data_IF_485578256936
#
_entry.id   IF_485578256936
#
_cell.length_a   1.000
_cell.length_b   1.000
_cell.length_c   1.000
_cell.angle_alpha   90.00
_cell.angle_beta   90.00
_cell.angle_gamma   90.00
#
_symmetry.space_group_name_H-M   'P 1'
#
loop_
_entity.id
_entity.type
_entity.pdbx_description
1 polymer ?
#
# COMPACT_ATOMS: atom_id res chain seq x y z
N UNK A 1 2.00 -0.17 -18.44
CA UNK A 1 1.99 0.46 -17.09
C UNK A 1 1.11 0.00 -16.52
N UNK A 2 0.74 -0.16 -15.16
CA UNK A 2 -0.74 -0.13 -14.48
C UNK A 2 -1.17 0.92 -13.67
N UNK A 3 -2.10 1.94 -14.02
CA UNK A 3 -2.27 3.00 -12.77
C UNK A 3 -3.18 2.82 -11.67
N UNK A 4 -2.94 3.23 -10.27
CA UNK A 4 -4.21 3.26 -9.24
C UNK A 4 -4.47 4.47 -8.65
N UNK A 5 -5.09 4.53 -7.93
CA UNK A 5 -5.96 5.39 -6.74
C UNK A 5 -5.47 4.49 -5.32
N UNK A 6 -5.17 5.84 -4.39
CA UNK A 6 -4.84 5.63 -3.02
C UNK A 6 -5.92 6.70 -2.26
N UNK A 7 -6.75 6.49 -1.15
CA UNK A 7 -7.63 6.80 -0.54
C UNK A 7 -7.08 6.75 0.85
N UNK A 8 -7.15 7.79 2.01
CA UNK A 8 -7.11 7.87 3.32
C UNK A 8 -8.61 7.71 3.21
N UNK A 9 -9.49 6.83 4.05
CA UNK A 9 -10.84 5.98 4.66
C UNK A 9 -11.37 6.80 5.77
N UNK A 10 -10.92 8.54 6.15
CA UNK A 10 -11.76 9.38 6.44
C UNK A 10 -12.54 10.75 5.89
N UNK A 11 -12.90 11.36 6.59
CA UNK A 11 -14.03 12.19 6.28
C UNK A 11 -14.96 12.50 5.29
N UNK A 12 -15.44 12.95 4.22
CA UNK A 12 -15.95 12.88 3.52
C UNK A 12 -15.89 11.63 2.47
N UNK A 13 -14.64 10.92 2.09
CA UNK A 13 -14.74 9.51 1.88
C UNK A 13 -15.04 8.12 2.54
N UNK A 14 -14.67 8.77 3.82
CA UNK A 14 -15.57 7.57 4.78
C UNK A 14 -16.99 7.15 4.31
N UNK A 15 -17.63 8.05 4.06
CA UNK A 15 -19.22 7.73 3.86
C UNK A 15 -19.53 6.98 2.94
N UNK A 16 -20.34 5.55 3.12
CA UNK A 16 -20.88 4.92 1.86
C UNK A 16 -20.80 5.12 0.74
N UNK A 17 -22.07 6.22 0.62
CA UNK A 17 -22.35 6.31 -1.11
C UNK A 17 -21.22 6.90 -1.76
N UNK A 18 -20.07 7.72 -1.13
CA UNK A 18 -19.16 7.94 -1.50
C UNK A 18 -18.26 7.39 -1.99
N UNK A 19 -17.63 6.49 -0.91
CA UNK A 19 -17.17 5.33 -1.50
C UNK A 19 -17.54 4.60 -2.25
N UNK A 20 -18.63 4.03 -2.37
CA UNK A 20 -19.21 3.20 -3.73
C UNK A 20 -18.61 4.07 -5.29
N UNK A 21 -19.54 5.52 -5.30
CA UNK A 21 -19.08 6.21 -6.00
C UNK A 21 -17.86 6.62 -6.57
N UNK A 22 -16.89 6.65 -5.64
CA UNK A 22 -15.18 6.74 -5.92
C UNK A 22 -15.07 5.11 -6.50
N UNK A 23 -15.43 4.03 -6.07
CA UNK A 23 -15.19 2.25 -6.60
C UNK A 23 -15.47 2.42 -7.93
N UNK A 24 -16.99 2.79 -7.85
CA UNK A 24 -17.09 2.72 -9.86
C UNK A 24 -16.79 3.13 -10.28
N UNK A 25 -16.48 4.73 -10.31
CA UNK A 25 -15.74 5.73 -11.13
C UNK A 25 -14.47 5.40 -11.62
N UNK A 26 -13.68 5.04 -10.33
CA UNK A 26 -12.30 4.00 -10.62
C UNK A 26 -11.99 3.12 -11.98
N UNK A 27 -13.48 2.49 -11.59
CA UNK A 27 -13.28 1.12 -12.41
C UNK A 27 -13.99 1.55 -14.05
N UNK A 28 -14.83 2.59 -13.83
CA UNK A 28 -14.98 2.69 -15.61
C UNK A 28 -13.80 3.53 -15.97
N UNK A 29 -13.19 4.64 -15.17
CA UNK A 29 -12.18 5.35 -15.92
C UNK A 29 -10.55 4.06 -16.46
N UNK A 30 -10.67 2.99 -15.76
CA UNK A 30 -9.99 1.79 -16.03
C UNK A 30 -8.87 2.06 -15.10
N UNK A 31 -8.65 1.99 -13.98
CA UNK A 31 -7.88 2.57 -13.10
C UNK A 31 -8.04 0.61 -12.52
N UNK A 32 -6.33 0.40 -12.41
CA UNK A 32 -6.14 -1.43 -12.53
C UNK A 32 -5.96 -1.64 -11.04
N UNK A 33 -6.44 -0.69 -10.23
CA UNK A 33 -5.79 -0.57 -7.92
C UNK A 33 -7.11 0.85 -7.83
N UNK A 34 -7.90 -0.19 -6.48
CA UNK A 34 -8.05 1.29 -6.04
C UNK A 34 -7.49 0.90 -4.23
N UNK A 35 -6.61 1.75 -3.75
CA UNK A 35 -5.67 1.41 -3.00
C UNK A 35 -6.30 2.33 -1.51
N UNK A 36 -6.53 1.75 -0.10
CA UNK A 36 -6.82 2.60 1.22
C UNK A 36 -5.53 2.42 2.18
N UNK A 37 -5.51 3.81 3.02
CA UNK A 37 -4.82 3.57 4.08
C UNK A 37 -5.25 2.71 5.11
N UNK A 38 -4.65 2.39 6.13
CA UNK A 38 -4.55 1.57 7.50
C UNK A 38 -4.42 2.37 8.96
N UNK A 39 -5.66 2.75 9.23
CA UNK A 39 -5.69 3.36 11.09
C UNK A 39 -6.78 2.57 11.46
N UNK A 40 -6.77 2.00 12.83
CA UNK A 40 -7.80 1.52 14.04
C UNK A 40 -8.37 2.23 14.44
N UNK A 41 -7.26 2.95 15.23
CA UNK A 41 -7.46 3.50 16.37
C UNK A 41 -6.46 4.96 16.14
N UNK A 42 -6.76 5.98 16.21
CA UNK A 42 -5.90 7.09 16.31
C UNK A 42 -5.79 7.33 18.16
N UNK A 43 -4.45 7.53 18.69
CA UNK A 43 -4.41 8.18 19.41
C UNK A 43 -4.70 9.49 20.04
N UNK A 44 -5.03 9.70 21.26
CA UNK A 44 -5.48 10.94 21.74
C UNK A 44 -4.06 11.95 21.45
N UNK A 45 -3.15 11.44 21.98
CA UNK A 45 -1.79 11.99 22.14
C UNK A 45 -0.60 11.07 20.85
N UNK A 46 -0.28 11.69 20.17
CA UNK A 46 0.86 11.11 19.09
C UNK A 46 1.82 11.66 18.91
N UNK A 47 2.77 10.74 19.53
CA UNK A 47 4.27 11.75 19.85
C UNK A 47 5.45 11.31 19.19
N UNK A 48 4.88 9.69 18.33
CA UNK A 48 5.44 9.19 16.80
C UNK A 48 5.74 10.12 15.89
N UNK A 49 7.32 10.10 15.48
CA UNK A 49 7.03 11.40 14.10
C UNK A 49 6.36 10.41 12.95
N UNK A 50 5.54 11.30 12.09
CA UNK A 50 4.80 10.28 11.19
C UNK A 50 6.47 10.84 10.18
N UNK A 51 6.75 9.93 9.10
CA UNK A 51 7.65 9.37 8.25
C UNK A 51 7.40 10.27 6.93
N UNK A 52 6.40 10.61 6.56
CA UNK A 52 6.12 11.46 5.15
C UNK A 52 5.98 12.76 5.43
N UNK A 53 6.69 13.58 6.47
CA UNK A 53 6.67 14.86 6.39
C UNK A 53 8.03 15.12 7.20
N UNK A 54 8.40 16.40 6.86
CA UNK A 54 9.53 17.32 7.25
C UNK A 54 9.18 17.77 8.37
N UNK A 55 8.19 18.18 9.32
CA UNK A 55 7.86 18.69 10.42
C UNK A 55 7.62 17.44 11.52
N UNK A 56 7.52 16.10 10.82
CA UNK A 56 7.23 14.77 11.56
C UNK A 56 5.82 14.93 12.12
N UNK A 57 4.88 15.57 11.83
CA UNK A 57 3.51 15.87 12.02
C UNK A 57 2.94 15.12 11.05
N UNK A 58 1.69 14.46 11.63
CA UNK A 58 0.50 13.85 10.80
C UNK A 58 -0.62 14.49 10.68
N UNK A 59 -0.88 14.96 9.55
CA UNK A 59 -1.74 15.72 9.05
C UNK A 59 -3.20 15.80 9.00
N UNK A 60 -3.33 13.76 9.82
CA UNK A 60 -5.00 13.86 10.38
C UNK A 60 -4.75 13.46 11.93
N UNK A 61 -4.11 13.73 12.22
CA UNK A 61 -3.79 13.46 13.98
C UNK A 61 -5.12 14.13 14.54
N UNK A 62 -5.86 15.34 14.11
CA UNK A 62 -6.75 15.79 15.13
C UNK A 62 -8.24 15.61 14.62
N UNK A 63 -8.57 14.71 14.05
CA UNK A 63 -9.78 14.50 13.63
C UNK A 63 -10.51 12.70 14.12
N UNK A 64 -9.12 12.08 14.21
CA UNK A 64 -9.21 10.63 14.81
C UNK A 64 -10.37 9.42 14.07
N UNK A 65 -10.61 10.21 13.23
CA UNK A 65 -12.26 9.95 12.38
C UNK A 65 -10.96 8.66 11.23
N UNK A 66 -11.42 7.16 10.93
CA UNK A 66 -10.54 6.56 9.97
C UNK A 66 -12.11 5.32 10.00
N UNK A 67 -12.29 4.78 8.88
CA UNK A 67 -12.66 3.47 8.75
C UNK A 67 -11.77 2.09 8.98
N UNK A 68 -12.25 1.20 9.24
CA UNK A 68 -11.83 -0.07 9.05
C UNK A 68 -11.34 -0.72 7.84
N UNK A 69 -9.88 -0.33 7.45
CA UNK A 69 -9.39 -0.96 6.19
C UNK A 69 -10.09 -2.21 5.69
N UNK A 70 -10.14 -3.33 6.33
CA UNK A 70 -10.67 -4.55 5.20
C UNK A 70 -11.79 -4.48 5.35
N UNK A 71 -13.12 -4.11 6.31
CA UNK A 71 -14.17 -3.98 6.04
C UNK A 71 -14.25 -2.97 5.08
N UNK A 72 -13.85 -1.56 4.85
CA UNK A 72 -14.15 -0.99 3.47
C UNK A 72 -13.83 -1.87 2.57
N UNK A 73 -12.83 -2.67 2.49
CA UNK A 73 -12.21 -3.45 1.24
C UNK A 73 -12.83 -4.65 0.87
N UNK A 74 -13.79 -5.08 1.93
CA UNK A 74 -15.46 -6.00 1.92
C UNK A 74 -16.27 -5.25 1.36
N UNK A 75 -16.64 -4.11 1.49
CA UNK A 75 -17.64 -2.80 1.00
C UNK A 75 -17.81 -2.51 -0.38
N UNK A 76 -16.53 -2.29 -0.84
CA UNK A 76 -16.13 -2.57 -2.32
C UNK A 76 -15.47 -3.79 -3.00
N UNK A 77 -15.56 -4.56 -2.62
CA UNK A 77 -15.36 -6.14 -3.07
C UNK A 77 -16.53 -6.66 -3.53
N UNK A 78 -17.72 -5.74 -3.30
CA UNK A 78 -19.42 -5.82 -3.16
C UNK A 78 -19.60 -5.31 -4.40
N UNK A 79 -18.78 -4.12 -4.16
CA UNK A 79 -19.39 -2.94 -5.38
C UNK A 79 -18.88 -2.49 -6.68
N UNK A 80 -18.02 -3.70 -7.12
CA UNK A 80 -16.85 -3.39 -7.88
C UNK A 80 -16.74 -4.55 -8.77
N UNK A 81 -16.27 -5.21 -9.99
CA UNK A 81 -16.53 -6.22 -10.82
C UNK A 81 -15.12 -6.39 -11.12
N UNK A 82 -13.86 -5.83 -11.61
CA UNK A 82 -12.86 -5.82 -12.25
C UNK A 82 -11.71 -4.87 -11.57
N UNK A 83 -11.78 -3.93 -10.75
CA UNK A 83 -10.67 -3.22 -10.58
C UNK A 83 -10.32 -4.00 -9.35
N UNK A 84 -8.83 -3.91 -8.93
CA UNK A 84 -8.01 -5.07 -8.05
C UNK A 84 -8.14 -4.09 -6.93
N UNK A 85 -8.67 -4.57 -5.61
CA UNK A 85 -8.34 -4.02 -4.25
C UNK A 85 -6.71 -3.79 -3.36
N UNK A 86 -6.67 -3.20 -3.04
CA UNK A 86 -5.20 -2.91 -2.56
C UNK A 86 -5.03 -2.50 -0.96
N UNK A 87 -4.91 -3.31 -0.38
CA UNK A 87 -4.56 -2.32 0.92
C UNK A 87 -3.20 -1.57 0.68
N UNK A 88 -3.04 -0.46 0.96
CA UNK A 88 -2.22 0.83 0.83
C UNK A 88 -1.56 1.67 2.01
N UNK A 89 -0.71 0.54 2.60
CA UNK A 89 -0.50 -0.40 3.33
C UNK A 89 -1.28 -1.15 4.13
N UNK A 90 -1.59 -2.16 4.49
CA UNK A 90 -2.14 -3.10 5.66
C UNK A 90 -0.98 -2.92 6.81
N UNK A 91 -1.20 -2.00 8.27
CA UNK A 91 -0.14 -2.47 9.44
C UNK A 91 -0.02 -3.81 9.99
N UNK A 92 0.54 -4.62 9.81
CA UNK A 92 0.88 -5.73 10.18
C UNK A 92 0.73 -5.78 11.25
N UNK A 93 1.46 -5.32 12.68
CA UNK A 93 1.29 -5.56 14.13
C UNK A 93 0.06 -4.69 14.39
N UNK A 94 -0.71 -4.11 13.71
CA UNK A 94 -2.27 -3.58 14.19
C UNK A 94 -3.48 -5.45 14.36
N UNK A 95 -3.48 -6.06 14.17
CA UNK A 95 -4.45 -7.10 13.98
C UNK A 95 -3.71 -8.54 14.53
N UNK A 96 -3.78 -9.68 15.14
CA UNK A 96 -3.92 -10.67 15.42
C UNK A 96 -3.50 -11.54 14.36
N UNK A 97 -2.58 -12.19 13.91
CA UNK A 97 -2.03 -12.43 12.22
C UNK A 97 -2.90 -13.56 11.99
N UNK A 98 -3.95 -14.73 12.65
CA UNK A 98 -4.43 -15.78 12.26
C UNK A 98 -5.77 -15.29 11.80
N UNK A 99 -6.31 -13.96 12.26
CA UNK A 99 -7.30 -13.42 11.93
C UNK A 99 -7.02 -12.75 11.29
N UNK A 100 -5.82 -11.59 10.86
CA UNK A 100 -5.86 -11.30 9.66
C UNK A 100 -5.52 -11.84 8.24
N UNK A 101 -4.64 -13.15 8.59
CA UNK A 101 -4.99 -13.96 7.28
C UNK A 101 -6.27 -14.65 7.12
N UNK A 102 -6.78 -14.68 7.83
CA UNK A 102 -8.41 -14.66 7.40
C UNK A 102 -9.35 -14.02 6.69
N UNK A 103 -9.18 -12.55 7.67
CA UNK A 103 -9.89 -11.55 6.62
C UNK A 103 -9.45 -11.00 5.44
N UNK A 104 -8.21 -11.26 5.23
CA UNK A 104 -7.65 -10.99 3.75
C UNK A 104 -7.90 -12.21 3.11
N UNK A 105 -7.93 -13.35 3.08
CA UNK A 105 -8.12 -14.09 2.30
C UNK A 105 -10.21 -14.35 2.18
N UNK A 106 -10.22 -14.27 3.30
CA UNK A 106 -11.95 -13.96 2.71
C UNK A 106 -12.26 -12.47 1.98
N UNK A 107 -11.53 -11.23 1.74
CA UNK A 107 -11.84 -10.31 0.95
C UNK A 107 -11.26 -11.00 -0.56
N UNK A 108 -10.35 -11.56 -0.64
CA UNK A 108 -9.73 -12.49 -1.99
C UNK A 108 -11.15 -13.29 -2.34
N UNK A 109 -11.72 -14.20 -1.65
CA UNK A 109 -12.90 -14.74 -2.20
C UNK A 109 -13.76 -14.03 -2.51
N UNK A 110 -14.44 -13.25 -1.65
CA UNK A 110 -15.24 -12.41 -2.06
C UNK A 110 -15.42 -11.18 -3.17
N UNK A 111 -13.98 -11.11 -3.75
CA UNK A 111 -13.70 -10.23 -4.70
C UNK A 111 -13.48 -10.95 -6.05
N UNK A 112 -13.55 -12.46 -5.38
CA UNK A 112 -12.96 -13.24 -6.83
C UNK A 112 -11.47 -13.10 -7.54
N UNK A 113 -10.68 -12.82 -6.34
CA UNK A 113 -9.31 -12.55 -6.60
C UNK A 113 -8.46 -11.46 -6.70
N UNK A 114 -9.03 -10.18 -6.59
CA UNK A 114 -8.58 -8.96 -6.84
C UNK A 114 -8.33 -8.37 -6.09
N UNK A 115 -7.77 -9.01 -4.64
CA UNK A 115 -6.57 -8.42 -3.66
C UNK A 115 -5.59 -8.38 -4.02
N UNK A 116 -5.26 -7.53 -4.01
CA UNK A 116 -3.40 -7.38 -3.60
C UNK A 116 -3.00 -7.15 -2.01
N UNK A 117 -1.76 -7.69 -1.29
CA UNK A 117 -2.09 -7.50 0.04
C UNK A 117 -0.91 -6.29 0.07
N UNK A 118 -0.85 -5.05 0.35
CA UNK A 118 0.44 -4.46 0.49
C UNK A 118 0.26 -4.30 2.21
N UNK A 119 1.33 -4.41 2.75
CA UNK A 119 2.35 -4.69 3.79
C UNK A 119 3.33 -3.25 4.24
N UNK A 120 2.65 -2.73 5.31
CA UNK A 120 3.89 -1.94 6.38
C UNK A 120 3.80 -3.20 7.79
N UNK A 121 5.04 -2.15 8.28
CA UNK A 121 5.27 -2.59 9.99
C UNK A 121 5.13 -1.11 10.79
N UNK A 122 4.14 -0.22 10.01
CA UNK A 122 3.35 1.16 10.96
C UNK A 122 4.59 2.18 11.61
N UNK A 123 4.31 3.09 12.03
CA UNK A 123 5.01 4.05 12.26
C UNK A 123 4.65 4.69 13.84
N UNK A 124 3.31 4.57 14.14
CA UNK A 124 2.94 5.28 15.38
C UNK A 124 2.83 4.07 16.49
N UNK A 125 3.21 4.08 17.42
CA UNK A 125 3.75 3.31 18.47
C UNK A 125 2.58 3.18 19.55
N UNK A 126 1.81 4.33 19.28
CA UNK A 126 0.75 4.20 20.25
C UNK A 126 -0.63 3.40 19.74
N UNK A 127 -0.97 3.83 18.32
CA UNK A 127 -1.80 2.49 17.89
C UNK A 127 -1.74 1.28 17.81
N UNK A 128 -0.06 1.08 17.90
CA UNK A 128 0.28 -0.80 18.14
C UNK A 128 0.34 -1.14 19.75
N UNK A 129 0.09 0.00 20.53
CA UNK A 129 0.01 -0.31 21.96
C UNK A 129 -1.46 -0.38 21.93
N UNK A 130 -1.86 0.72 22.18
CA UNK A 130 -3.48 0.29 21.93
C UNK A 130 -4.13 -0.45 21.43
N UNK A 131 -3.41 -1.64 20.21
CA UNK A 131 -4.16 -2.62 19.59
C UNK A 131 -3.57 -3.87 20.82
N UNK A 132 -2.65 -4.03 21.60
CA UNK A 132 -2.17 -4.68 21.87
C UNK A 132 -0.92 -5.52 21.28
N UNK A 133 -0.56 -4.97 20.35
CA UNK A 133 0.37 -5.46 19.23
C UNK A 133 2.13 -5.82 20.09
N UNK A 134 2.48 -6.43 18.82
CA UNK A 134 4.26 -6.35 19.87
C UNK A 134 4.71 -5.10 20.14
N UNK A 135 5.46 -5.15 21.21
CA UNK A 135 6.23 -4.54 21.48
C UNK A 135 7.41 -3.24 20.06
N UNK A 136 7.14 -2.08 19.99
CA UNK A 136 6.98 -1.24 19.19
C UNK A 136 8.34 -1.66 18.23
N UNK A 137 9.48 -2.07 19.18
CA UNK A 137 11.21 -2.41 18.48
C UNK A 137 10.86 -3.32 17.85
N UNK A 138 10.10 -4.36 18.19
CA UNK A 138 10.14 -5.73 18.03
C UNK A 138 9.03 -6.08 16.48
N UNK A 139 8.26 -4.53 15.76
CA UNK A 139 7.46 -4.71 15.07
C UNK A 139 7.74 -5.56 13.99
N UNK A 140 9.02 -4.78 13.18
CA UNK A 140 9.81 -5.43 12.42
C UNK A 140 10.29 -7.19 12.32
N UNK A 141 10.43 -7.23 13.37
CA UNK A 141 10.81 -8.79 13.46
C UNK A 141 9.33 -9.71 13.45
N UNK A 142 7.89 -9.41 14.28
CA UNK A 142 6.85 -9.68 14.05
C UNK A 142 6.36 -9.52 13.14
N UNK A 143 6.46 -8.85 12.33
CA UNK A 143 6.33 -8.52 10.68
C UNK A 143 6.70 -9.60 10.23
N UNK A 144 7.59 -10.01 9.77
CA UNK A 144 7.83 -10.97 9.39
C UNK A 144 8.05 -12.36 9.57
N UNK A 145 7.79 -12.87 10.48
CA UNK A 145 6.68 -13.91 11.07
C UNK A 145 5.51 -13.96 10.55
N UNK A 146 4.96 -13.08 11.16
CA UNK A 146 3.38 -13.15 10.55
C UNK A 146 2.77 -13.16 8.96
N UNK A 147 3.84 -12.35 8.29
CA UNK A 147 4.07 -12.79 6.82
C UNK A 147 3.83 -14.07 6.39
N UNK A 148 5.46 -14.80 6.89
CA UNK A 148 5.20 -16.28 7.02
C UNK A 148 4.31 -16.87 7.43
N UNK A 149 3.28 -16.29 8.33
CA UNK A 149 2.33 -17.45 8.94
C UNK A 149 0.94 -16.76 8.09
N UNK A 150 0.92 -16.07 7.06
CA UNK A 150 -0.04 -15.43 6.23
C UNK A 150 0.19 -16.34 5.03
N UNK A 151 1.44 -16.56 4.52
CA UNK A 151 1.82 -17.54 3.28
C UNK A 151 1.46 -19.10 3.64
N UNK A 152 1.95 -19.13 5.16
CA UNK A 152 1.19 -20.63 5.55
C UNK A 152 0.17 -20.81 5.41
N UNK A 153 -0.77 -20.49 6.61
CA UNK A 153 -2.30 -20.44 6.80
C UNK A 153 -2.85 -20.30 5.39
N UNK A 154 -2.73 -19.58 4.30
CA UNK A 154 -3.28 -19.25 2.94
C UNK A 154 -2.82 -20.65 2.07
N UNK A 155 -1.72 -21.10 1.72
CA UNK A 155 -0.87 -22.44 1.15
C UNK A 155 -1.34 -23.45 1.60
N UNK A 156 -1.03 -23.46 2.88
CA UNK A 156 -0.73 -25.26 3.53
C UNK A 156 -2.44 -26.13 3.62
N UNK A 157 -2.33 -26.80 3.20
CA UNK A 157 -3.53 -28.05 3.87
C UNK A 157 -3.49 -27.84 5.71
N UNK A 158 -2.95 -28.29 5.69
CA UNK A 158 -3.08 -28.54 7.48
C UNK A 158 -1.93 -27.20 7.93
N UNK A 159 -1.44 -26.38 8.06
CA UNK A 159 -1.23 -24.83 8.38
C UNK A 159 -0.65 -25.24 9.87
N UNK A 160 0.95 -24.98 10.09
CA UNK A 160 1.36 -24.72 11.41
C UNK A 160 2.49 -23.98 11.52
N UNK A 161 3.27 -23.65 12.33
CA UNK A 161 4.05 -22.28 12.89
C UNK A 161 3.99 -22.40 14.12
N UNK A 162 5.63 -22.73 14.16
CA UNK A 162 6.24 -22.05 15.64
C UNK A 162 6.92 -20.92 15.29
N UNK A 163 6.69 -20.05 16.39
CA UNK A 163 7.67 -18.92 16.03
C UNK A 163 7.53 -17.89 17.51
N UNK A 164 8.56 -17.04 17.42
CA UNK A 164 8.62 -16.22 19.05
C UNK A 164 7.30 -15.36 19.35
N UNK A 165 6.81 -14.58 17.91
CA UNK A 165 5.49 -13.88 17.83
C UNK A 165 4.05 -14.44 17.57
N UNK A 166 4.00 -15.57 16.69
CA UNK A 166 3.04 -16.51 16.81
C UNK A 166 3.33 -18.03 16.31
N UNK A 167 2.22 -18.72 16.97
CA UNK A 167 2.16 -20.09 17.08
C UNK A 167 0.87 -20.67 16.76
N UNK A 168 0.65 -21.53 16.26
CA UNK A 168 -0.33 -22.06 16.40
C UNK A 168 -0.30 -24.04 15.61
N UNK A 169 -1.06 -24.67 15.37
CA UNK A 169 -1.06 -26.22 15.04
C UNK A 169 -2.87 -26.67 15.06
N UNK A 170 -2.82 -27.52 14.63
CA UNK A 170 -4.16 -28.55 15.08
C UNK A 170 -5.49 -27.54 14.24
N UNK A 171 -5.22 -26.45 13.64
CA UNK A 171 -6.48 -25.82 12.98
C UNK A 171 -6.54 -25.92 11.50
N UNK A 172 -7.77 -26.08 10.84
CA UNK A 172 -8.56 -25.90 9.58
C UNK A 172 -8.44 -24.44 9.16
N UNK A 173 -7.85 -24.26 8.39
CA UNK A 173 -8.16 -22.66 7.54
C UNK A 173 -8.71 -23.03 5.75
N UNK A 174 -10.27 -22.90 5.92
CA UNK A 174 -11.02 -23.05 4.35
C UNK A 174 -11.75 -22.19 4.38
N UNK A 175 -12.15 -21.79 3.43
CA UNK A 175 -11.19 -21.91 2.15
C UNK A 175 -9.84 -21.40 1.91
N UNK A 176 -9.58 -21.80 0.87
CA UNK A 176 -8.22 -21.08 0.41
C UNK A 176 -8.59 -19.94 -0.21
N UNK A 177 -7.50 -18.98 -0.33
CA UNK A 177 -7.42 -17.81 -1.68
C UNK A 177 -7.98 -18.47 -3.20
N UNK A 178 -8.32 -17.54 -3.68
CA UNK A 178 -8.96 -17.72 -4.90
C UNK A 178 -7.82 -17.88 -5.86
N UNK A 179 -6.99 -16.95 -5.82
CA UNK A 179 -5.59 -16.58 -6.64
C UNK A 179 -4.54 -17.82 -5.70
N UNK A 180 -3.75 -17.95 -6.68
CA UNK A 180 -2.74 -19.52 -6.43
C UNK A 180 -1.52 -18.62 -6.62
N UNK A 181 -0.19 -18.44 -5.47
CA UNK A 181 -0.47 -19.41 -5.02
C UNK A 181 -1.48 -18.76 -3.62
N UNK A 182 -1.13 -17.31 -3.31
CA UNK A 182 -2.00 -17.30 -3.13
C UNK A 182 -2.09 -15.27 -3.12
N UNK A 183 -2.77 -14.39 -2.56
CA UNK A 183 -3.27 -12.56 -3.30
C UNK A 183 -1.95 -12.26 -2.78
N UNK A 184 -1.08 -11.32 -3.94
CA UNK A 184 0.15 -11.25 -4.21
C UNK A 184 0.32 -10.13 -3.11
N UNK A 185 1.66 -10.23 -2.19
CA UNK A 185 1.85 -9.66 -1.12
C UNK A 185 2.81 -8.14 -1.58
N UNK A 186 2.73 -7.15 -1.64
CA UNK A 186 3.73 -5.95 -1.94
C UNK A 186 4.15 -5.61 -0.32
N UNK A 187 5.27 -5.30 -0.44
CA UNK A 187 5.96 -4.89 1.02
C UNK A 187 6.13 -3.18 0.75
N UNK A 188 5.73 -2.46 1.02
CA UNK A 188 5.57 -1.00 1.15
C UNK A 188 7.26 -0.94 2.05
N UNK A 189 7.65 0.56 1.75
CA UNK A 189 8.60 0.88 2.99
C UNK A 189 9.70 1.55 2.20
N UNK A 190 10.70 2.57 2.42
CA UNK A 190 11.63 2.70 1.74
C UNK A 190 13.17 2.47 2.49
N UNK A 191 13.15 2.30 3.91
CA UNK A 191 14.26 2.17 4.56
C UNK A 191 15.03 0.17 4.10
N UNK A 192 15.85 0.40 4.14
CA UNK A 192 17.20 -0.62 3.79
C UNK A 192 16.26 -2.00 4.35
N UNK A 193 15.74 -2.04 5.35
CA UNK A 193 14.70 -3.39 6.07
C UNK A 193 13.57 -3.79 5.84
N UNK A 194 13.02 -2.42 4.83
CA UNK A 194 11.72 -2.40 3.80
C UNK A 194 12.20 -3.10 2.54
N UNK A 195 13.35 -2.90 2.16
CA UNK A 195 13.58 -3.23 0.66
C UNK A 195 14.25 -4.73 1.32
N UNK A 196 14.83 -5.20 1.73
CA UNK A 196 15.38 -6.49 2.34
C UNK A 196 14.34 -7.51 2.34
N UNK A 197 13.20 -7.03 3.03
CA UNK A 197 11.64 -7.79 3.11
C UNK A 197 10.67 -7.91 2.14
N UNK A 198 11.09 -6.40 1.41
CA UNK A 198 10.50 -7.35 -0.06
C UNK A 198 11.29 -8.22 -1.36
N UNK A 199 12.35 -7.82 -0.45
CA UNK A 199 13.20 -8.87 -1.42
C UNK A 199 13.00 -10.35 -1.05
N UNK A 200 13.05 -10.60 0.49
CA UNK A 200 13.05 -11.78 0.91
C UNK A 200 11.38 -12.58 0.88
N UNK A 201 10.48 -11.71 1.14
CA UNK A 201 9.03 -12.37 1.44
C UNK A 201 7.77 -11.78 0.39
N UNK A 202 7.89 -10.36 -0.57
CA UNK A 202 7.70 -9.33 -1.12
C UNK A 202 6.92 -10.15 -2.31
N UNK A 203 6.01 -10.11 -3.05
CA UNK A 203 5.89 -10.46 -4.66
C UNK A 203 5.68 -8.97 -5.00
N UNK A 204 5.90 -8.18 -4.54
CA UNK A 204 5.83 -6.72 -5.23
C UNK A 204 6.57 -5.91 -3.72
N UNK A 205 7.31 -4.74 -4.58
CA UNK A 205 7.78 -3.68 -3.34
C UNK A 205 7.24 -2.35 -3.94
N UNK A 206 6.66 -1.84 -2.89
CA UNK A 206 5.77 -0.98 -3.05
C UNK A 206 5.92 0.52 -2.14
N UNK A 207 6.90 1.56 -2.24
CA UNK A 207 7.11 2.55 -1.39
C UNK A 207 6.40 3.76 -1.43
N UNK A 208 6.46 4.16 -0.65
CA UNK A 208 5.79 5.68 -0.39
C UNK A 208 7.00 6.76 -1.07
N UNK A 209 6.83 7.39 -1.52
CA UNK A 209 8.48 8.23 -2.38
C UNK A 209 8.96 8.78 -1.78
N UNK A 210 7.90 9.81 -0.34
CA UNK A 210 8.00 11.02 -0.17
C UNK A 210 8.86 11.19 1.16
N UNK A 211 9.19 9.57 2.09
CA UNK A 211 9.80 9.84 3.10
C UNK A 211 11.33 10.66 2.98
N UNK A 212 11.65 11.36 3.52
CA UNK A 212 12.50 12.55 3.60
C UNK A 212 13.53 11.94 3.93
N UNK A 213 13.96 10.91 4.13
CA UNK A 213 15.02 10.15 4.93
C UNK A 213 15.31 9.06 3.84
N UNK A 214 14.84 8.89 2.86
CA UNK A 214 15.01 8.02 1.69
C UNK A 214 13.86 8.22 0.83
N UNK A 215 14.37 9.53 0.15
CA UNK A 215 13.22 9.79 -1.08
C UNK A 215 13.25 8.84 -2.37
N UNK A 216 12.36 8.36 -2.65
CA UNK A 216 12.29 8.21 -4.48
C UNK A 216 11.30 9.01 -5.07
N UNK A 217 11.32 9.89 -5.03
CA UNK A 217 10.76 11.15 -5.45
C UNK A 217 11.36 11.40 -7.03
N UNK A 218 12.46 11.06 -7.29
CA UNK A 218 13.10 11.34 -8.79
C UNK A 218 13.13 9.56 -9.52
N UNK A 219 13.47 9.37 -10.60
CA UNK A 219 13.74 8.50 -11.66
C UNK A 219 14.88 7.53 -11.23
N UNK A 220 15.56 8.35 -11.02
CA UNK A 220 17.42 8.15 -10.62
C UNK A 220 17.02 7.02 -9.34
N UNK A 221 16.54 7.86 -8.10
CA UNK A 221 16.38 7.85 -7.04
C UNK A 221 15.32 5.80 -6.33
N UNK A 222 14.48 6.50 -7.43
CA UNK A 222 13.14 4.85 -7.52
C UNK A 222 14.48 3.62 -7.87
N UNK A 223 14.89 3.85 -8.90
CA UNK A 223 15.92 2.77 -9.74
C UNK A 223 16.77 2.54 -9.19
N UNK A 224 17.45 3.28 -8.14
CA UNK A 224 18.26 2.56 -8.02
C UNK A 224 18.02 1.76 -6.54
N UNK A 225 16.24 2.31 -5.93
CA UNK A 225 16.16 1.27 -4.57
C UNK A 225 15.40 0.46 -5.02
N UNK A 226 14.97 0.12 -6.50
CA UNK A 226 14.66 -1.30 -7.07
C UNK A 226 15.90 -1.90 -7.34
N UNK A 227 16.93 -1.81 -7.76
CA UNK A 227 18.03 -2.10 -7.90
C UNK A 227 18.62 -3.43 -6.68
N UNK A 228 18.87 -2.28 -5.36
CA UNK A 228 19.05 -3.15 -4.53
C UNK A 228 18.10 -4.04 -3.78
N UNK A 229 16.54 -3.72 -4.26
CA UNK A 229 15.63 -4.75 -3.84
C UNK A 229 16.06 -6.26 -4.68
N UNK A 230 16.17 -6.15 -6.05
CA UNK A 230 16.58 -7.37 -7.26
C UNK A 230 18.28 -7.69 -6.74
N UNK A 231 18.94 -7.31 -6.23
CA UNK A 231 20.17 -7.53 -5.72
C UNK A 231 20.10 -8.15 -4.64
N UNK A 232 19.37 -7.71 -3.79
CA UNK A 232 19.05 -8.71 -2.74
C UNK A 232 17.95 -10.10 -2.87
N UNK A 233 16.95 -9.75 -3.66
CA UNK A 233 16.69 -10.92 -3.96
C UNK A 233 17.10 -11.96 -4.93
N UNK A 234 18.24 -11.45 -6.06
CA UNK A 234 18.97 -12.84 -6.41
C UNK A 234 20.04 -13.35 -5.46
N UNK A 235 20.44 -13.22 -4.32
CA UNK A 235 21.48 -13.29 -3.31
C UNK A 235 20.72 -14.31 -2.10
N UNK A 236 19.47 -14.35 -2.56
CA UNK A 236 18.53 -15.21 -1.93
C UNK A 236 17.80 -16.18 -2.62
N UNK A 237 18.25 -16.58 -3.84
CA UNK A 237 17.90 -17.23 -4.82
C UNK A 237 16.30 -16.71 -5.46
N UNK A 238 15.85 -15.79 -5.62
CA UNK A 238 14.79 -15.35 -6.02
C UNK A 238 14.99 -14.59 -7.77
N UNK A 239 14.00 -14.94 -8.37
CA UNK A 239 13.68 -14.07 -9.91
C UNK A 239 13.42 -12.47 -9.04
N UNK A 240 14.15 -11.91 -9.70
CA UNK A 240 13.80 -10.17 -9.79
C UNK A 240 12.28 -9.98 -10.63
N UNK A 241 11.98 -11.05 -11.92
CA UNK A 241 10.54 -11.17 -12.39
C UNK A 241 9.89 -11.20 -11.04
N UNK A 242 10.13 -12.09 -10.15
CA UNK A 242 8.74 -12.30 -9.18
C UNK A 242 8.53 -11.19 -8.42
N UNK A 243 8.60 -10.26 -8.47
CA UNK A 243 8.69 -8.53 -7.52
C UNK A 243 8.18 -7.73 -8.36
N UNK A 244 6.98 -7.21 -8.45
CA UNK A 244 5.96 -6.31 -8.92
C UNK A 244 6.67 -4.91 -8.41
N UNK A 245 7.24 -4.12 -9.04
CA UNK A 245 8.17 -2.80 -8.64
C UNK A 245 6.35 -1.89 -8.78
N UNK A 246 6.15 -1.19 -7.89
CA UNK A 246 4.99 0.07 -7.78
C UNK A 246 5.85 0.91 -6.70
N UNK A 247 4.97 1.78 -7.08
CA UNK A 247 4.99 2.92 -6.02
C UNK A 247 3.86 4.32 -6.02
N UNK A 248 4.15 4.65 -4.67
CA UNK A 248 2.82 5.68 -3.93
C UNK A 248 3.51 6.81 -4.25
N UNK A 249 2.60 7.70 -5.12
CA UNK A 249 3.06 8.96 -5.23
C UNK A 249 1.88 9.68 -4.68
N UNK A 250 1.67 9.71 -3.23
CA UNK A 250 0.52 10.60 -2.72
C UNK A 250 1.00 11.98 -2.47
N UNK A 251 1.80 12.43 -3.06
CA UNK A 251 1.98 14.36 -3.54
C UNK A 251 1.90 14.47 -4.88
N UNK A 252 1.15 13.44 -5.51
CA UNK A 252 1.12 14.30 -6.87
C UNK A 252 -0.12 15.24 -7.16
N UNK A 253 0.36 16.19 -7.78
CA UNK A 253 -0.06 17.44 -7.93
C UNK A 253 -0.60 18.46 -9.83
N UNK A 254 -1.17 18.47 -10.43
CA UNK A 254 -1.23 18.44 -11.80
C UNK A 254 -1.15 20.37 -11.71
N UNK A 255 -0.39 20.63 -12.50
CA UNK A 255 -0.81 22.32 -12.43
C UNK A 255 0.09 23.22 -11.46
N UNK A 256 0.85 22.51 -10.77
CA UNK A 256 1.70 23.07 -9.93
C UNK A 256 2.65 22.17 -9.30
N UNK A 257 4.11 22.98 -9.45
CA UNK A 257 5.56 22.10 -9.34
C UNK A 257 6.14 22.55 -7.69
N UNK A 258 5.92 21.19 -7.21
CA UNK A 258 6.51 20.67 -5.73
C UNK A 258 8.19 20.77 -6.08
N UNK A 259 9.32 21.01 -5.05
CA UNK A 259 10.43 20.98 -4.78
C UNK A 259 10.93 19.54 -4.27
N UNK A 260 11.69 18.94 -4.77
CA UNK A 260 12.37 18.29 -3.96
C UNK A 260 13.38 18.35 -2.81
N UNK A 261 14.28 17.93 -1.62
CA UNK A 261 15.54 18.39 -0.77
C UNK A 261 16.29 19.07 -1.45
N UNK A 262 16.60 18.82 -2.74
CA UNK A 262 18.13 19.32 -3.58
C UNK A 262 17.42 20.50 -4.21
N UNK A 263 16.30 21.04 -4.42
CA UNK A 263 15.48 22.19 -5.01
C UNK A 263 15.17 21.57 -6.59
N UNK A 264 15.60 20.91 -6.95
CA UNK A 264 15.18 19.46 -8.15
C UNK A 264 13.62 19.99 -7.74
N UNK A 265 12.90 20.18 -9.02
CA UNK A 265 11.40 19.55 -9.38
C UNK A 265 11.23 18.04 -8.86
N UNK A 266 10.12 17.93 -8.17
CA UNK A 266 9.50 16.69 -7.60
C UNK A 266 8.67 15.94 -8.76
N UNK A 267 9.34 14.73 -9.35
CA UNK A 267 8.34 14.37 -10.24
C UNK A 267 7.08 14.15 -9.55
N UNK A 268 5.92 13.59 -10.57
CA UNK A 268 4.59 13.61 -10.55
C UNK A 268 4.12 14.64 -9.96
N UNK A 269 5.11 16.11 -10.39
CA UNK A 269 4.16 17.17 -10.08
C UNK A 269 4.39 18.18 -11.68
N UNK A 270 3.40 19.48 -11.52
CA UNK A 270 3.58 20.50 -12.71
C UNK A 270 2.65 20.28 -13.52
N UNK A 271 3.17 19.79 -15.06
CA UNK A 271 2.06 20.71 -16.34
C UNK A 271 1.79 18.77 -16.37
N UNK A 272 0.96 18.16 -17.44
CA UNK A 272 0.88 17.63 -18.19
C UNK A 272 2.35 16.60 -18.56
N UNK A 273 2.78 17.66 -19.43
CA UNK A 273 4.20 16.93 -20.03
C UNK A 273 4.89 16.71 -18.95
N UNK A 274 5.20 16.99 -18.67
CA UNK A 274 6.21 17.15 -17.22
C UNK A 274 6.03 15.92 -16.62
N UNK A 275 4.70 15.60 -16.15
CA UNK A 275 4.47 14.31 -15.23
C UNK A 275 4.23 12.88 -16.55
N UNK A 276 4.19 13.50 -17.98
CA UNK A 276 4.03 12.30 -18.71
C UNK A 276 6.22 11.94 -18.87
N UNK A 277 6.58 12.77 -18.75
CA UNK A 277 7.45 12.98 -18.87
C UNK A 277 8.48 11.64 -17.64
N UNK A 278 7.58 11.99 -16.54
CA UNK A 278 8.83 11.42 -15.41
C UNK A 278 8.07 10.13 -15.07
N UNK A 279 6.56 9.46 -15.66
CA UNK A 279 6.54 8.34 -15.66
C UNK A 279 7.18 7.42 -17.01
N UNK A 280 7.19 8.23 -17.69
CA UNK A 280 8.04 7.34 -18.87
C UNK A 280 9.77 7.20 -18.28
N UNK A 281 10.04 8.21 -17.27
CA UNK A 281 11.37 7.75 -16.74
C UNK A 281 11.54 6.71 -15.57
N UNK A 282 10.00 7.00 -14.82
CA UNK A 282 10.14 5.79 -14.00
C UNK A 282 9.77 4.70 -14.50
N UNK A 283 9.25 4.27 -15.64
CA UNK A 283 9.09 3.60 -16.41
C UNK A 283 10.43 2.53 -17.03
N UNK A 284 10.76 3.38 -17.88
CA UNK A 284 12.66 2.94 -18.26
C UNK A 284 13.35 2.48 -16.78
N UNK A 285 13.29 2.67 -15.77
CA UNK A 285 13.80 2.48 -14.51
C UNK A 285 13.07 1.30 -14.21
N UNK A 286 11.81 0.74 -14.41
CA UNK A 286 11.71 -0.72 -14.47
C UNK A 286 10.10 -0.10 -13.40
N UNK A 287 9.39 0.96 -13.23
CA UNK A 287 8.08 0.89 -12.66
C UNK A 287 7.23 0.49 -13.75
N UNK A 288 6.41 -0.58 -12.42
CA UNK A 288 5.54 -1.40 -13.39
C UNK A 288 4.14 -0.77 -12.93
N UNK A 289 4.04 -0.14 -11.72
CA UNK A 289 2.14 0.57 -11.17
C UNK A 289 2.83 1.43 -10.83
N UNK A 290 2.02 2.34 -11.00
CA UNK A 290 2.10 3.61 -10.51
C UNK A 290 0.69 4.03 -9.28
N UNK A 291 0.62 4.01 -8.31
CA UNK A 291 -0.26 4.77 -7.81
C UNK A 291 -0.25 6.17 -7.36
N UNK A 292 -1.50 7.05 -7.33
CA UNK A 292 -1.48 8.31 -6.98
C UNK A 292 -2.16 9.08 -5.88
N UNK A 293 -1.84 9.93 -5.52
CA UNK A 293 -3.07 10.17 -4.20
C UNK A 293 -4.29 10.80 -4.53
N UNK A 294 -5.10 9.78 -4.37
CA UNK A 294 -6.60 10.73 -4.63
C UNK A 294 -6.79 12.31 -3.86
N UNK A 295 -7.43 12.98 -4.04
CA UNK A 295 -8.05 14.07 -2.96
C UNK A 295 -9.33 13.55 -2.37
N UNK A 296 -9.23 14.15 -0.50
CA UNK A 296 -10.13 13.59 0.33
C UNK A 296 -10.87 14.62 0.53
N UNK A 297 -10.87 16.09 0.50
CA UNK A 297 -11.41 16.98 0.99
C UNK A 297 -12.95 16.94 0.31
N UNK A 298 -13.48 16.79 -0.66
CA UNK A 298 -14.79 15.90 -0.97
C UNK A 298 -14.85 15.18 -2.27
N UNK A 299 -16.31 14.66 -2.63
CA UNK A 299 -16.59 14.03 -3.07
C UNK A 299 -16.26 14.48 -4.60
N UNK A 300 -16.03 15.40 -5.06
CA UNK A 300 -16.29 16.00 -6.45
C UNK A 300 -14.60 16.32 -6.61
N UNK A 301 -13.49 16.96 -5.87
CA UNK A 301 -12.45 17.21 -6.05
C UNK A 301 -12.21 15.32 -6.01
N UNK A 302 -12.74 14.59 -5.85
CA UNK A 302 -12.21 13.38 -5.55
C UNK A 302 -12.24 12.61 -7.20
N UNK A 303 -13.37 12.65 -7.67
CA UNK A 303 -13.38 12.46 -9.01
C UNK A 303 -12.90 13.10 -10.05
N UNK A 304 -12.89 14.13 -10.04
CA UNK A 304 -12.07 15.26 -10.64
C UNK A 304 -10.68 15.09 -10.75
N UNK A 305 -9.74 14.84 -9.58
CA UNK A 305 -8.73 14.41 -10.09
C UNK A 305 -8.69 12.90 -10.50
N UNK A 306 -9.45 11.70 -10.47
CA UNK A 306 -9.48 10.95 -11.37
C UNK A 306 -9.83 11.04 -12.84
N UNK A 307 -10.95 12.17 -12.65
CA UNK A 307 -11.10 11.90 -14.65
C UNK A 307 -9.63 13.13 -14.96
N UNK A 308 -9.54 14.11 -14.47
CA UNK A 308 -7.89 14.70 -14.90
C UNK A 308 -6.42 13.90 -15.21
N UNK A 309 -6.34 13.05 -13.95
CA UNK A 309 -5.19 12.11 -14.15
C UNK A 309 -5.48 11.35 -15.76
N UNK A 310 -6.62 10.78 -15.49
CA UNK A 310 -7.14 9.86 -16.84
C UNK A 310 -6.28 10.57 -17.97
N UNK A 311 -7.42 11.81 -18.12
CA UNK A 311 -7.44 12.75 -19.52
C UNK A 311 -6.09 12.95 -19.96
N UNK A 312 -5.17 13.79 -18.72
CA UNK A 312 -4.04 14.50 -18.87
C UNK A 312 -3.09 13.78 -18.87
N UNK A 313 -2.58 12.44 -18.57
CA UNK A 313 -1.52 11.77 -18.40
C UNK A 313 -1.69 10.14 -19.11
N UNK A 314 -2.56 9.74 -18.55
CA UNK A 314 -2.80 8.05 -18.84
C UNK A 314 -3.38 7.92 -20.75
N UNK A 315 -3.78 8.70 -20.77
CA UNK A 315 -4.42 9.00 -22.47
C UNK A 315 -3.08 9.37 -23.54
N UNK A 316 -2.23 9.99 -22.62
CA UNK A 316 -1.04 10.03 -23.37
C UNK A 316 0.06 9.44 -23.20
N UNK A 317 -0.20 7.93 -22.82
CA UNK A 317 1.34 7.54 -22.55
C UNK A 317 0.98 6.54 -23.47
#
# INVERSE_FOLDING_TARGET
MKFGIHLGIRGPVAHPDTLRTIALEAEELGFSYLGFSDHVVIAEDVNSPYPYTKSGRWFAEDTGECLEQLSTLSFVAASTSVIRLLTSVMVIPHRPPILTAKMTKTIDVLSKGRLTVGVGVGWMEEEIQLLNGPAFKDRGAASDEYITAFKNLWTEESPSFEGTHVNYSGLKFFPKPVQYPHPPLWIGGEARLARQRAAKFGDGWYPVGNNPRAPFDTAERYGQGLREVHENAVLLGRSTSDITAGLLAIWYKLGTSDETNTGARRAFTGSSKEIIRDVEAYRERGLQCLIIGGENSNLEACLHRMREFKTEIIEHL
#
